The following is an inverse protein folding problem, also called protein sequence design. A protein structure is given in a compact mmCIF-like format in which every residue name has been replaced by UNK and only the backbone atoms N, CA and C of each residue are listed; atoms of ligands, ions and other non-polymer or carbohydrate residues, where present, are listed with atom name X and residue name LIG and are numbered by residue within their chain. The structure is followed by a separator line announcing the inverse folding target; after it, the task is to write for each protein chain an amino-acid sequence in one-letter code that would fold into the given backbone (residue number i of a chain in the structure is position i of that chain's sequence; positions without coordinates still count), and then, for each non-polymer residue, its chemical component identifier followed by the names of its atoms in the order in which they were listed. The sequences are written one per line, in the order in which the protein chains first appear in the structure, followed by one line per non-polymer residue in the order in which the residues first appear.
data_IF_770637068887
#
_entry.id   IF_770637068887
#
_cell.length_a   1.000
_cell.length_b   1.000
_cell.length_c   1.000
_cell.angle_alpha   90.00
_cell.angle_beta   90.00
_cell.angle_gamma   90.00
#
_symmetry.space_group_name_H-M   'P 1'
#
loop_
_entity.id
_entity.type
_entity.pdbx_description
1 polymer ?
#
# COMPACT_ATOMS: atom_id res chain seq x y z
N UNK A 1 12.78 13.57 -64.72
CA UNK A 1 12.34 14.04 -63.03
C UNK A 1 11.39 12.69 -62.85
N UNK A 2 12.01 11.89 -62.13
CA UNK A 2 11.06 10.75 -61.59
C UNK A 2 10.84 10.69 -60.08
N UNK A 3 10.66 11.06 -59.15
CA UNK A 3 10.97 10.67 -57.82
C UNK A 3 10.96 9.36 -57.44
N UNK A 4 11.48 8.84 -56.49
CA UNK A 4 11.59 7.40 -56.06
C UNK A 4 11.08 8.13 -54.69
N UNK A 5 9.84 7.48 -54.30
CA UNK A 5 9.65 7.93 -52.69
C UNK A 5 10.15 6.60 -51.91
N UNK A 6 11.05 6.57 -51.28
CA UNK A 6 11.71 5.75 -50.42
C UNK A 6 10.71 5.98 -49.41
N UNK A 7 9.93 4.71 -49.24
CA UNK A 7 9.20 4.61 -47.64
C UNK A 7 10.58 3.55 -46.91
N UNK A 8 11.21 4.38 -45.81
CA UNK A 8 11.37 3.75 -44.98
C UNK A 8 10.69 3.34 -43.54
N UNK A 9 10.52 2.16 -43.46
CA UNK A 9 9.58 1.20 -42.42
C UNK A 9 10.21 1.76 -41.04
N UNK A 10 9.90 2.36 -40.35
CA UNK A 10 9.94 2.23 -38.46
C UNK A 10 10.82 1.25 -37.97
N UNK A 11 12.23 1.36 -37.72
CA UNK A 11 12.57 0.20 -37.02
C UNK A 11 11.63 0.24 -35.69
N UNK A 12 11.39 -1.28 -35.46
CA UNK A 12 11.04 -1.79 -33.68
C UNK A 12 11.72 -0.74 -32.72
N UNK A 13 10.65 -0.41 -32.29
CA UNK A 13 11.18 0.27 -30.57
C UNK A 13 11.18 -0.94 -29.69
N UNK A 14 11.96 -1.22 -29.14
CA UNK A 14 12.18 -2.05 -28.04
C UNK A 14 11.43 -2.43 -27.13
N UNK A 15 10.74 -3.73 -27.27
CA UNK A 15 9.87 -4.43 -26.46
C UNK A 15 9.61 -3.87 -24.60
N UNK A 16 8.97 -3.78 -24.35
CA UNK A 16 9.24 -3.09 -23.31
C UNK A 16 8.51 -3.98 -22.46
N UNK A 17 9.08 -4.26 -21.03
CA UNK A 17 9.20 -5.36 -20.36
C UNK A 17 7.58 -5.57 -19.81
N UNK A 18 7.35 -7.16 -20.31
CA UNK A 18 5.45 -7.20 -20.04
C UNK A 18 5.83 -7.13 -18.42
N UNK A 19 4.75 -6.17 -17.99
CA UNK A 19 4.33 -5.82 -16.47
C UNK A 19 3.92 -7.45 -16.02
N UNK A 20 4.65 -7.82 -15.06
CA UNK A 20 3.48 -9.35 -14.55
C UNK A 20 2.17 -9.37 -14.03
N UNK A 21 1.46 -10.16 -14.49
CA UNK A 21 -0.10 -9.97 -14.47
C UNK A 21 -0.13 -10.47 -13.07
N UNK A 22 -0.53 -9.51 -12.17
CA UNK A 22 -1.02 -9.90 -10.72
C UNK A 22 -2.15 -11.46 -11.20
N UNK A 23 -0.89 -11.97 -9.75
CA UNK A 23 -1.85 -13.14 -9.68
C UNK A 23 -3.50 -12.87 -8.54
N UNK A 24 -4.43 -13.32 -9.15
CA UNK A 24 -5.76 -13.33 -8.35
C UNK A 24 -6.59 -13.08 -9.41
N UNK A 25 -8.02 -13.26 -8.53
CA UNK A 25 -9.64 -12.82 -8.99
C UNK A 25 -9.63 -11.70 -9.94
N UNK A 26 -10.29 -12.03 -11.16
CA UNK A 26 -10.11 -11.80 -12.37
C UNK A 26 -11.29 -10.04 -12.36
N UNK A 27 -11.36 -9.76 -10.99
CA UNK A 27 -12.13 -8.52 -11.36
C UNK A 27 -11.84 -7.75 -9.66
N UNK A 28 -10.56 -7.43 -9.25
CA UNK A 28 -10.21 -7.06 -8.05
C UNK A 28 -8.87 -6.29 -8.64
N UNK A 29 -8.42 -6.40 -9.71
CA UNK A 29 -7.17 -5.65 -10.51
C UNK A 29 -7.83 -4.60 -11.07
N UNK A 30 -6.55 -3.65 -11.34
CA UNK A 30 -6.85 -2.33 -11.82
C UNK A 30 -7.85 -1.19 -10.81
N UNK A 31 -7.94 -1.26 -9.66
CA UNK A 31 -8.18 -0.58 -8.62
C UNK A 31 -7.69 0.00 -7.25
N UNK A 32 -7.88 1.05 -6.66
CA UNK A 32 -7.14 1.57 -5.47
C UNK A 32 -7.58 0.86 -4.46
N UNK A 33 -7.35 0.68 -3.30
CA UNK A 33 -7.47 0.07 -1.97
C UNK A 33 -6.74 0.59 -0.87
N UNK A 34 -7.90 1.14 -0.04
CA UNK A 34 -6.76 1.75 1.07
C UNK A 34 -6.18 0.79 1.72
N UNK A 35 -5.04 1.71 2.51
CA UNK A 35 -3.74 0.18 2.74
C UNK A 35 -3.18 0.67 4.09
N UNK A 36 -3.59 2.35 5.16
CA UNK A 36 -2.83 2.52 6.12
C UNK A 36 -3.94 3.83 6.05
N UNK A 37 -3.89 4.38 7.70
CA UNK A 37 -4.61 5.60 7.87
C UNK A 37 -3.27 6.81 6.93
N UNK A 38 -3.36 7.38 6.64
CA UNK A 38 -2.02 9.08 6.50
C UNK A 38 -1.35 9.34 7.53
N UNK A 39 -2.19 9.09 9.07
CA UNK A 39 -1.65 9.47 10.40
C UNK A 39 -0.53 8.39 10.26
N UNK A 40 -0.77 7.02 10.18
CA UNK A 40 0.18 5.71 10.23
C UNK A 40 1.41 6.39 10.03
N UNK A 41 1.91 6.81 8.49
CA UNK A 41 2.69 6.45 7.90
C UNK A 41 3.50 8.36 8.45
N UNK A 42 4.76 7.71 9.60
CA UNK A 42 5.71 9.28 10.01
C UNK A 42 6.51 8.88 8.88
N UNK A 43 7.86 9.86 9.06
CA UNK A 43 8.68 10.23 8.41
C UNK A 43 10.02 8.95 8.48
N UNK A 44 10.32 9.09 9.60
CA UNK A 44 11.28 8.01 9.96
C UNK A 44 11.41 6.95 10.07
N UNK A 45 10.01 5.43 10.08
CA UNK A 45 9.59 4.61 10.25
C UNK A 45 8.73 4.24 9.03
N UNK A 46 9.49 2.85 8.23
CA UNK A 46 8.02 2.87 7.43
C UNK A 46 7.10 2.12 8.34
N UNK A 47 6.03 2.09 7.13
CA UNK A 47 4.45 1.61 7.68
C UNK A 47 4.57 0.15 7.39
N UNK A 48 4.33 -1.17 7.66
CA UNK A 48 4.01 -2.38 7.29
C UNK A 48 2.75 -2.42 7.08
N UNK A 49 1.86 -3.10 6.00
CA UNK A 49 0.68 -3.28 5.24
C UNK A 49 0.52 -4.75 4.88
N UNK A 50 -0.78 -5.15 4.34
CA UNK A 50 -0.77 -6.09 3.28
C UNK A 50 -2.01 -5.62 2.70
N UNK A 51 -1.67 -6.38 0.88
CA UNK A 51 -3.21 -6.27 -0.09
C UNK A 51 -3.51 -7.46 -0.67
N UNK A 52 -4.23 -7.92 -0.29
CA UNK A 52 -4.51 -9.25 -1.13
C UNK A 52 -3.84 -10.16 -0.32
N UNK A 53 -2.98 -10.57 0.56
CA UNK A 53 -1.94 -11.64 1.29
C UNK A 53 -0.18 -10.41 1.05
N UNK A 54 -0.49 -10.24 0.01
CA UNK A 54 1.14 -9.67 -0.71
C UNK A 54 1.58 -8.57 0.69
N UNK A 55 2.48 -8.34 1.34
CA UNK A 55 3.40 -7.67 2.13
C UNK A 55 3.75 -6.36 1.65
N UNK A 56 3.41 -5.76 2.00
CA UNK A 56 3.79 -4.03 1.40
C UNK A 56 4.39 -2.83 2.88
N UNK A 57 5.19 -2.49 2.21
CA UNK A 57 5.42 -1.50 2.87
C UNK A 57 5.55 -0.09 2.64
N UNK A 58 5.29 0.71 3.48
CA UNK A 58 4.76 2.61 2.75
C UNK A 58 6.20 2.90 3.42
N UNK A 59 6.49 4.28 2.98
CA UNK A 59 7.69 5.16 3.61
C UNK A 59 7.11 6.24 2.85
N UNK A 60 7.71 7.56 3.73
CA UNK A 60 7.94 8.97 2.37
C UNK A 60 9.29 9.10 2.11
N UNK A 61 9.29 9.87 0.94
CA UNK A 61 10.44 10.36 0.49
C UNK A 61 10.65 11.24 0.89
N UNK A 62 12.00 12.23 0.20
CA UNK A 62 12.41 13.57 0.70
C UNK A 62 11.41 14.58 0.85
N UNK A 63 10.34 14.83 -0.11
CA UNK A 63 9.25 15.73 -0.17
C UNK A 63 8.18 15.39 0.55
N UNK A 64 8.39 14.38 1.19
CA UNK A 64 7.11 13.99 2.54
C UNK A 64 5.76 13.14 1.55
N UNK A 65 6.08 12.54 0.08
CA UNK A 65 5.21 11.68 -0.98
C UNK A 65 5.67 10.34 -0.06
N UNK A 66 4.35 9.62 -0.19
CA UNK A 66 4.16 8.62 -0.11
C UNK A 66 4.57 7.49 -0.86
N UNK A 67 5.54 6.27 -0.59
CA UNK A 67 6.11 5.24 -1.74
C UNK A 67 5.92 4.05 -1.08
N UNK A 68 5.21 2.82 -1.95
CA UNK A 68 4.23 1.87 -1.84
C UNK A 68 5.54 0.49 -2.71
N UNK A 69 6.04 -0.38 -1.52
CA UNK A 69 6.87 -1.43 -2.27
C UNK A 69 6.55 -2.44 -2.04
N UNK A 70 7.26 -3.88 -2.06
CA UNK A 70 7.22 -5.17 -1.83
C UNK A 70 7.79 -5.04 -0.72
N UNK A 71 7.04 -5.61 0.43
CA UNK A 71 7.91 -5.85 1.75
C UNK A 71 9.07 -7.00 1.94
N UNK A 72 9.55 -6.92 0.86
CA UNK A 72 11.11 -8.06 0.58
C UNK A 72 11.87 -7.51 0.12
N UNK A 73 13.08 -7.35 0.50
CA UNK A 73 14.81 -6.74 0.06
C UNK A 73 15.11 -7.49 -1.18
N UNK A 74 15.03 -7.08 -2.24
CA UNK A 74 15.92 -7.79 -3.69
C UNK A 74 17.14 -8.74 -3.32
N UNK A 75 17.86 -8.54 -1.87
CA UNK A 75 19.26 -9.12 -1.91
C UNK A 75 19.27 -10.13 -1.44
N UNK A 76 18.41 -10.58 -0.22
CA UNK A 76 18.38 -11.80 0.61
C UNK A 76 16.85 -11.74 1.29
N UNK A 77 15.60 -11.12 0.86
CA UNK A 77 14.46 -11.25 0.96
C UNK A 77 14.21 -11.00 2.73
N UNK A 78 14.87 -10.04 3.13
CA UNK A 78 14.70 -9.20 3.94
C UNK A 78 13.32 -8.59 4.51
N UNK A 79 12.39 -8.70 5.16
CA UNK A 79 11.71 -7.64 5.60
C UNK A 79 11.83 -6.20 5.38
N UNK A 80 11.16 -5.36 4.73
CA UNK A 80 12.27 -3.90 4.53
C UNK A 80 11.53 -3.28 5.75
N UNK A 81 10.07 -3.46 6.17
CA UNK A 81 9.36 -2.78 7.20
C UNK A 81 9.97 -3.01 8.54
N UNK A 82 11.10 -3.89 8.49
CA UNK A 82 11.76 -3.90 10.16
C UNK A 82 13.02 -2.68 9.70
N UNK A 83 12.74 -2.14 8.74
CA UNK A 83 14.15 -0.99 8.71
C UNK A 83 13.71 0.56 9.22
N UNK A 84 14.84 1.43 8.69
CA UNK A 84 14.25 2.86 9.03
C UNK A 84 14.27 3.57 7.55
N UNK A 85 14.00 4.80 7.83
CA UNK A 85 13.42 5.70 6.44
C UNK A 85 14.68 6.86 7.27
N UNK A 86 15.65 6.94 6.21
CA UNK A 86 17.01 7.90 6.13
C UNK A 86 17.01 8.96 5.33
N UNK A 87 16.82 10.40 5.47
CA UNK A 87 16.94 11.54 4.24
C UNK A 87 15.71 10.70 2.96
N UNK A 88 14.23 10.15 3.34
CA UNK A 88 13.58 9.65 2.23
C UNK A 88 13.94 8.31 2.03
N UNK A 89 14.31 8.00 2.19
CA UNK A 89 15.31 6.76 1.65
C UNK A 89 15.02 5.31 2.77
N UNK A 90 14.40 4.42 2.19
CA UNK A 90 14.29 3.23 3.25
C UNK A 90 15.62 2.49 3.13
N UNK A 91 15.85 2.09 4.59
CA UNK A 91 17.03 0.89 4.76
C UNK A 91 16.72 -0.16 4.77
N UNK A 92 17.38 -0.92 4.72
CA UNK A 92 17.24 -1.84 5.00
C UNK A 92 17.56 -2.44 6.31
N UNK A 93 17.41 -2.92 7.41
CA UNK A 93 18.34 -3.12 8.64
C UNK A 93 19.03 -4.60 8.41
N UNK A 94 19.24 -5.71 7.40
CA UNK A 94 19.99 -6.62 7.41
C UNK A 94 21.33 -6.10 6.91
N UNK A 95 21.57 -5.39 5.50
CA UNK A 95 23.05 -4.62 5.38
C UNK A 95 22.74 -3.70 4.58
N UNK A 96 21.90 -3.02 5.14
CA UNK A 96 21.98 -1.27 5.12
C UNK A 96 21.98 -1.21 3.24
N UNK A 97 20.96 -1.91 2.64
CA UNK A 97 20.43 -1.50 1.31
C UNK A 97 19.92 -0.37 1.36
N UNK A 98 19.98 0.65 0.45
CA UNK A 98 19.41 1.65 0.56
C UNK A 98 17.84 1.87 -0.80
N UNK A 99 17.06 2.40 -0.54
CA UNK A 99 15.64 2.18 -1.63
C UNK A 99 15.31 3.89 -1.55
N UNK A 100 15.14 3.96 -2.17
CA UNK A 100 14.54 5.28 -2.77
C UNK A 100 13.67 5.39 -3.72
N UNK A 101 13.09 6.76 -4.66
CA UNK A 101 11.63 6.75 -5.34
C UNK A 101 11.43 5.30 -6.31
N UNK A 102 10.32 5.32 -6.11
CA UNK A 102 10.05 3.70 -7.36
C UNK A 102 10.64 2.65 -6.86
N UNK A 103 11.24 2.02 -5.50
CA UNK A 103 11.56 1.11 -4.96
C UNK A 103 13.31 1.01 -5.52
N UNK A 104 13.67 2.13 -6.36
CA UNK A 104 15.03 2.02 -7.21
C UNK A 104 16.35 1.84 -5.89
N UNK A 105 16.92 0.91 -5.97
CA UNK A 105 18.13 0.81 -4.79
C UNK A 105 19.43 2.09 -5.33
N UNK A 106 19.34 2.83 -4.32
CA UNK A 106 19.81 3.76 -4.06
C UNK A 106 21.74 3.95 -3.74
N UNK A 107 21.87 2.75 -2.92
CA UNK A 107 23.05 2.50 -2.00
C UNK A 107 23.22 1.26 -1.60
N UNK A 108 24.64 0.79 -1.90
CA UNK A 108 24.62 -0.54 -1.31
C UNK A 108 26.30 -0.50 -0.58
N UNK A 109 26.07 -0.56 0.73
CA UNK A 109 27.41 0.05 1.31
C UNK A 109 28.30 -1.26 1.27
N UNK A 110 28.72 -2.58 0.75
CA UNK A 110 29.85 -3.46 0.18
C UNK A 110 30.42 -2.51 -0.95
N UNK A 111 29.53 -1.81 -2.15
CA UNK A 111 29.81 -1.18 -3.15
C UNK A 111 30.14 0.37 -3.15
N UNK A 112 30.67 1.49 -2.24
CA UNK A 112 30.44 2.69 -2.03
C UNK A 112 31.42 3.22 -3.21
N UNK A 113 30.14 4.55 -4.46
CA UNK A 113 30.18 4.87 -5.29
C UNK A 113 30.38 4.03 -6.25
N UNK A 114 30.15 2.67 -5.94
CA UNK A 114 29.61 2.09 -7.26
C UNK A 114 28.67 1.98 -8.19
N UNK A 115 28.57 1.14 -8.98
CA UNK A 115 26.82 1.08 -10.13
C UNK A 115 26.48 0.08 -9.20
N UNK A 116 25.28 0.33 -9.09
CA UNK A 116 24.25 -0.39 -9.13
C UNK A 116 23.42 -1.23 -10.02
N UNK A 117 23.36 -1.96 -9.83
CA UNK A 117 22.53 -2.49 -10.95
C UNK A 117 21.07 -2.85 -10.93
N UNK A 118 20.80 -1.69 -11.86
CA UNK A 118 19.23 -0.76 -11.72
C UNK A 118 17.98 -2.36 -11.51
N UNK A 119 18.46 -3.37 -12.70
CA UNK A 119 17.25 -4.11 -12.99
C UNK A 119 16.92 -5.07 -11.39
N UNK A 120 18.08 -5.58 -11.09
CA UNK A 120 18.05 -6.99 -10.33
C UNK A 120 18.27 -6.26 -8.63
N UNK A 121 18.14 -4.87 -8.67
CA UNK A 121 19.15 -4.05 -7.10
C UNK A 121 17.50 -3.17 -7.02
N UNK A 122 16.84 -3.62 -7.81
CA UNK A 122 15.03 -2.47 -7.44
C UNK A 122 14.10 -3.46 -6.65
N UNK A 123 13.53 -2.60 -5.86
CA UNK A 123 11.95 -3.85 -4.95
C UNK A 123 10.72 -3.47 -6.48
N UNK A 124 9.88 -4.28 -6.10
CA UNK A 124 8.54 -4.26 -7.17
C UNK A 124 7.61 -2.71 -6.39
N UNK A 125 7.09 -1.97 -7.17
CA UNK A 125 6.66 -1.10 -6.62
C UNK A 125 5.08 -0.97 -7.42
N UNK A 126 4.33 -0.10 -6.43
CA UNK A 126 3.07 0.08 -6.84
C UNK A 126 2.70 1.45 -6.49
N UNK A 127 1.85 2.20 -7.66
CA UNK A 127 1.07 3.44 -7.64
C UNK A 127 0.84 3.60 -5.90
N UNK A 128 0.86 4.50 -5.44
CA UNK A 128 0.68 4.96 -4.26
C UNK A 128 -0.17 6.49 -4.37
N UNK A 129 -1.48 6.54 -3.39
CA UNK A 129 -1.64 8.42 -3.53
C UNK A 129 -2.08 8.19 -1.91
N UNK A 130 -1.67 9.61 -1.55
CA UNK A 130 -2.54 10.48 0.14
C UNK A 130 -3.49 10.92 -0.54
N UNK A 131 -4.83 10.83 -0.02
CA UNK A 131 -5.80 11.28 0.04
C UNK A 131 -7.02 10.81 0.43
N UNK A 132 -7.72 11.94 1.35
CA UNK A 132 -8.79 11.61 1.79
C UNK A 132 -8.61 11.29 3.56
N UNK A 133 -7.30 11.24 4.00
CA UNK A 133 -7.05 10.69 5.30
C UNK A 133 -6.50 9.47 5.10
N UNK A 134 -6.48 8.48 3.75
CA UNK A 134 -6.16 7.35 3.83
C UNK A 134 -4.89 6.97 2.57
N UNK A 135 -3.82 6.42 2.49
CA UNK A 135 -2.90 6.27 2.04
C UNK A 135 -3.30 4.87 0.72
N UNK A 136 -3.58 5.03 -0.53
CA UNK A 136 -4.27 4.37 -1.42
C UNK A 136 -3.58 3.50 -2.36
N UNK A 137 -3.64 2.09 -2.34
CA UNK A 137 -2.68 1.49 -3.30
C UNK A 137 -2.91 1.07 -4.68
N UNK A 138 -2.49 1.12 -5.67
CA UNK A 138 -3.23 0.55 -7.28
C UNK A 138 -3.07 -0.90 -7.05
N UNK A 139 -3.93 -1.90 -7.34
CA UNK A 139 -3.23 -3.46 -7.57
C UNK A 139 -3.40 -3.30 -9.11
N UNK A 140 -2.68 -3.57 -9.72
CA UNK A 140 -2.41 -3.67 -11.18
C UNK A 140 -0.68 -3.19 -11.85
N UNK A 141 -0.81 -3.02 -13.13
CA UNK A 141 0.46 -2.25 -13.22
C UNK A 141 0.06 -0.62 -12.75
N UNK A 142 1.37 -0.31 -12.41
CA UNK A 142 1.55 1.40 -11.67
C UNK A 142 1.51 2.09 -12.75
N UNK A 143 1.77 1.74 -13.56
CA UNK A 143 0.97 3.06 -15.24
C UNK A 143 -0.16 3.09 -15.93
N UNK A 144 -1.09 2.30 -14.77
CA UNK A 144 -2.46 1.90 -15.77
C UNK A 144 -2.97 2.79 -14.51
N UNK A 145 -2.41 3.18 -12.67
CA UNK A 145 -3.04 4.11 -11.63
C UNK A 145 -3.54 5.02 -12.27
N UNK A 146 -5.03 5.60 -12.28
CA UNK A 146 -5.75 6.74 -12.32
C UNK A 146 -6.38 6.97 -11.48
N UNK A 147 -5.47 8.19 -10.95
CA UNK A 147 -5.71 9.23 -9.77
C UNK A 147 -7.25 9.77 -9.79
N UNK A 148 -8.16 9.92 -10.79
CA UNK A 148 -9.58 10.94 -10.50
C UNK A 148 -10.59 9.43 -10.47
N UNK A 149 -9.91 8.31 -10.30
CA UNK A 149 -10.96 6.93 -9.48
C UNK A 149 -10.77 6.87 -7.84
N UNK A 150 -9.86 7.92 -7.43
CA UNK A 150 -9.88 8.15 -5.90
C UNK A 150 -11.26 8.82 -5.28
N UNK A 151 -11.80 8.03 -4.10
CA UNK A 151 -13.02 9.00 -3.64
C UNK A 151 -12.04 10.83 -3.09
N UNK A 152 -13.26 11.58 -3.34
CA UNK A 152 -12.95 12.96 -2.88
C UNK A 152 -13.55 13.07 -1.25
N UNK A 153 -12.69 14.16 -0.32
CA UNK A 153 -13.22 13.92 0.82
C UNK A 153 -14.52 15.00 0.50
N UNK A 154 -15.92 14.68 1.03
CA UNK A 154 -16.67 15.62 1.11
C UNK A 154 -16.47 16.81 1.28
N UNK A 155 -17.38 17.84 0.45
CA UNK A 155 -17.45 19.11 0.62
C UNK A 155 -17.66 19.97 1.94
N UNK A 156 -18.93 19.19 2.57
CA UNK A 156 -19.50 19.25 3.85
C UNK A 156 -19.44 18.24 4.94
N UNK A 157 -19.49 18.15 6.01
CA UNK A 157 -19.73 16.74 7.01
C UNK A 157 -18.27 16.57 7.44
N UNK A 158 -18.22 15.24 7.94
CA UNK A 158 -17.08 14.61 8.67
C UNK A 158 -16.83 13.34 7.37
N UNK A 159 -15.33 13.24 7.59
CA UNK A 159 -14.64 12.14 7.06
C UNK A 159 -14.01 11.32 8.18
N UNK A 160 -14.21 10.23 8.59
CA UNK A 160 -14.18 9.14 9.60
C UNK A 160 -13.75 7.65 8.46
N UNK A 161 -11.91 7.84 8.86
CA UNK A 161 -11.06 6.41 8.07
C UNK A 161 -10.80 5.86 9.87
N UNK A 162 -11.01 4.59 9.81
CA UNK A 162 -10.93 3.27 10.69
C UNK A 162 -10.77 1.84 9.86
N UNK A 163 -9.82 1.36 10.65
CA UNK A 163 -9.60 0.15 10.25
C UNK A 163 -10.12 -0.76 11.20
N UNK A 164 -11.18 -2.13 10.59
CA UNK A 164 -12.24 -2.48 11.14
C UNK A 164 -11.52 -4.06 10.21
N UNK A 165 -11.35 -5.24 11.18
CA UNK A 165 -10.68 -6.25 11.25
C UNK A 165 -12.15 -7.34 11.18
N UNK A 166 -12.60 -8.05 10.14
CA UNK A 166 -13.69 -8.95 9.89
C UNK A 166 -12.85 -10.68 10.06
N UNK A 167 -13.54 -11.29 10.86
CA UNK A 167 -13.23 -12.67 10.64
C UNK A 167 -14.25 -13.61 9.77
N UNK A 168 -14.56 -13.14 8.57
CA UNK A 168 -15.43 -13.48 7.47
C UNK A 168 -14.71 -13.25 6.16
N UNK A 169 -15.12 -13.61 4.95
CA UNK A 169 -15.45 -13.94 3.56
C UNK A 169 -15.51 -12.23 3.32
N UNK A 170 -14.44 -11.31 2.51
CA UNK A 170 -14.56 -10.05 2.15
C UNK A 170 -15.88 -9.46 1.26
N UNK A 171 -16.04 -10.92 0.67
CA UNK A 171 -17.69 -10.50 -0.13
C UNK A 171 -19.19 -10.47 0.90
N UNK A 172 -19.20 -10.83 2.09
CA UNK A 172 -20.07 -10.53 3.37
C UNK A 172 -19.97 -9.16 3.49
N UNK A 173 -18.69 -8.77 3.98
CA UNK A 173 -18.73 -7.43 4.70
C UNK A 173 -19.21 -6.43 3.51
N UNK A 174 -18.82 -7.30 2.05
CA UNK A 174 -19.50 -5.77 0.79
C UNK A 174 -20.82 -5.80 0.55
N UNK A 175 -21.04 -7.17 0.66
CA UNK A 175 -23.12 -7.38 0.60
C UNK A 175 -23.57 -6.26 1.50
N UNK A 176 -23.00 -7.04 3.05
CA UNK A 176 -23.85 -6.22 4.05
C UNK A 176 -23.56 -4.68 4.01
N UNK A 177 -22.68 -4.67 3.48
CA UNK A 177 -22.78 -2.80 3.25
C UNK A 177 -23.10 -2.25 2.30
N UNK A 178 -23.58 -2.98 1.16
CA UNK A 178 -24.71 -2.45 0.09
C UNK A 178 -25.85 -2.93 0.33
N UNK A 179 -26.45 -3.66 0.74
CA UNK A 179 -27.50 -4.12 1.87
C UNK A 179 -28.15 -3.21 2.88
N UNK A 180 -28.27 -1.90 2.13
CA UNK A 180 -28.88 -0.59 3.51
C UNK A 180 -30.28 -1.62 3.52
N UNK A 181 -30.89 -2.54 3.92
CA UNK A 181 -31.58 -2.38 5.21
C UNK A 181 -31.70 -1.71 6.13
N UNK A 182 -32.22 -0.68 6.68
CA UNK A 182 -31.90 0.58 7.01
C UNK A 182 -31.15 -0.10 8.09
N UNK A 183 -29.86 0.08 8.43
CA UNK A 183 -28.88 -0.60 9.90
C UNK A 183 -29.74 0.07 11.14
N UNK A 184 -29.96 1.32 10.46
CA UNK A 184 -31.07 1.95 12.57
C UNK A 184 -32.30 0.96 12.39
N UNK A 185 -32.77 -0.19 11.90
CA UNK A 185 -33.34 -1.14 12.19
C UNK A 185 -32.88 -2.47 12.40
N UNK A 186 -31.83 -2.50 12.67
CA UNK A 186 -31.26 -3.43 13.05
C UNK A 186 -30.20 -3.65 14.46
N UNK A 187 -29.65 -2.21 14.81
CA UNK A 187 -29.01 -1.94 15.37
C UNK A 187 -29.66 -0.97 16.55
N UNK A 188 -30.13 -1.48 17.54
CA UNK A 188 -30.60 0.06 18.56
C UNK A 188 -29.75 1.02 18.51
N UNK A 189 -28.28 0.78 18.88
CA UNK A 189 -27.07 2.00 19.32
C UNK A 189 -27.20 2.59 17.81
N UNK A 190 -27.25 1.95 16.72
CA UNK A 190 -27.26 3.17 15.04
C UNK A 190 -28.66 3.50 15.02
N UNK A 191 -29.74 3.13 15.56
CA UNK A 191 -30.85 3.93 15.77
C UNK A 191 -30.78 5.34 17.00
N UNK A 192 -30.20 5.02 18.11
CA UNK A 192 -29.97 6.28 19.07
C UNK A 192 -29.05 7.38 18.37
N UNK A 193 -27.99 6.72 17.96
CA UNK A 193 -26.97 7.54 17.47
C UNK A 193 -27.42 8.67 16.28
N UNK A 194 -28.30 7.77 15.30
CA UNK A 194 -29.09 8.73 14.05
C UNK A 194 -30.28 9.37 14.67
N UNK A 195 -30.85 8.94 15.42
CA UNK A 195 -31.54 10.19 16.25
C UNK A 195 -30.43 11.44 17.18
N UNK A 196 -29.93 11.38 17.26
CA UNK A 196 -28.99 12.42 18.32
C UNK A 196 -28.86 12.28 19.53
N UNK A 197 -29.29 11.37 19.73
CA UNK A 197 -28.73 11.22 21.26
C UNK A 197 -27.10 11.40 21.89
N UNK A 198 -26.69 12.60 22.47
CA UNK A 198 -25.74 12.48 22.80
C UNK A 198 -25.41 11.09 23.64
N UNK A 199 -24.03 11.04 23.37
CA UNK A 199 -23.61 9.49 24.08
C UNK A 199 -23.06 10.03 25.58
N UNK A 200 -23.68 9.61 26.58
CA UNK A 200 -23.48 9.38 27.37
C UNK A 200 -22.15 8.38 27.12
N UNK A 201 -20.99 8.83 28.60
CA UNK A 201 -19.86 7.41 28.35
C UNK A 201 -20.44 6.19 28.25
N UNK A 202 -20.56 5.54 27.38
CA UNK A 202 -20.83 4.42 26.69
C UNK A 202 -19.42 3.52 27.08
N UNK A 203 -19.47 2.23 27.86
CA UNK A 203 -18.03 1.21 28.64
C UNK A 203 -18.54 0.36 27.66
N UNK A 204 -17.92 -0.17 26.18
CA UNK A 204 -18.14 -1.07 26.17
C UNK A 204 -17.44 -2.55 26.20
N UNK A 205 -18.01 -3.11 27.14
CA UNK A 205 -17.31 -4.71 28.05
C UNK A 205 -17.24 -5.67 26.57
N UNK A 206 -16.91 -5.04 25.85
CA UNK A 206 -16.57 -6.71 24.73
C UNK A 206 -15.26 -7.53 24.98
N UNK A 207 -15.35 -8.50 24.45
CA UNK A 207 -14.13 -9.07 24.49
C UNK A 207 -12.73 -8.28 24.26
N UNK A 208 -11.52 -8.17 24.92
CA UNK A 208 -10.83 -7.48 24.53
C UNK A 208 -9.98 -8.72 24.01
N UNK A 209 -9.92 -8.57 22.26
CA UNK A 209 -8.67 -9.61 21.61
C UNK A 209 -7.82 -8.92 22.23
N UNK A 210 -7.01 -9.44 23.13
CA UNK A 210 -5.59 -9.07 23.17
C UNK A 210 -4.76 -8.87 21.88
N UNK A 211 -4.00 -8.61 21.59
CA UNK A 211 -3.11 -8.43 20.59
C UNK A 211 -1.52 -9.73 21.13
N UNK A 212 -2.17 -10.66 19.61
CA UNK A 212 -0.83 -11.54 20.01
C UNK A 212 -0.06 -10.62 19.76
N UNK A 213 0.82 -10.58 20.98
CA UNK A 213 2.26 -10.41 21.37
C UNK A 213 2.95 -11.23 20.15
N UNK A 214 3.42 -10.91 18.68
CA UNK A 214 4.39 -11.41 18.41
C UNK A 214 5.69 -12.08 18.96
N UNK A 215 5.45 -13.51 18.76
CA UNK A 215 6.35 -14.36 19.43
C UNK A 215 7.91 -14.09 18.97
N UNK A 216 8.29 -13.44 20.00
CA UNK A 216 9.72 -13.68 19.78
C UNK A 216 10.82 -14.94 19.30
N UNK A 217 11.44 -14.63 18.09
CA UNK A 217 12.17 -15.79 17.85
C UNK A 217 13.12 -16.65 19.20
N UNK A 218 13.14 -17.64 19.55
CA UNK A 218 13.71 -18.20 20.48
C UNK A 218 15.24 -18.46 19.64
N UNK A 219 16.18 -17.59 20.24
CA UNK A 219 17.33 -17.79 19.73
C UNK A 219 17.71 -19.75 20.35
N UNK A 220 17.82 -20.35 19.58
CA UNK A 220 18.29 -21.62 20.31
C UNK A 220 20.17 -21.65 20.21
N UNK A 221 20.09 -21.86 21.56
CA UNK A 221 21.65 -22.56 21.73
C UNK A 221 22.14 -23.54 21.23
N UNK A 222 22.60 -23.82 20.27
CA UNK A 222 23.26 -25.06 20.16
C UNK A 222 24.35 -24.92 19.15
#
# INVERSE_FOLDING_TARGET
MVAELGLSLPTAVGSAAAAAEPRGHSGMTARWYPVALSEQLGTERPFATRLFGEPIVLYRDRLGAPVAVADVCPHRSAPLSMGDVEEGQLRCFYHGWAFGEEGRCTSIPTIPGGKVPARTASCESYAVEERAGALWVWRGNALSADGRRLPEAPAEGLSVCTVLDYECDWAAVVAHRLDAEPLAAASPLLRALSAGAALGEASFDGPTVARSSASEPRLGEE
#
